data_IF_152233606047
#
_entry.id   IF_152233606047
#
_cell.length_a   1.000
_cell.length_b   1.000
_cell.length_c   1.000
_cell.angle_alpha   90.00
_cell.angle_beta   90.00
_cell.angle_gamma   90.00
#
_symmetry.space_group_name_H-M   'P 1'
#
loop_
_entity.id
_entity.type
_entity.pdbx_description
1 polymer ?
#
# COMPACT_ATOMS: atom_id res chain seq x y z
N UNK A 1 -79.41 43.74 25.12
CA UNK A 1 -78.36 43.56 26.37
C UNK A 1 -77.71 43.84 26.67
N UNK A 2 -77.59 43.84 28.23
CA UNK A 2 -76.10 44.46 29.29
C UNK A 2 -74.99 44.72 28.65
N UNK A 3 -74.70 46.12 29.21
CA UNK A 3 -74.06 46.81 30.30
C UNK A 3 -72.19 46.67 30.60
N UNK A 4 -71.50 47.73 30.32
CA UNK A 4 -70.35 48.77 31.02
C UNK A 4 -69.77 46.95 31.56
N UNK A 5 -67.69 47.53 31.38
CA UNK A 5 -67.22 48.44 32.20
C UNK A 5 -65.60 47.71 31.92
N UNK A 6 -65.07 48.90 32.29
CA UNK A 6 -63.13 48.81 31.83
C UNK A 6 -62.72 48.02 33.03
N UNK A 7 -61.29 47.20 32.89
CA UNK A 7 -60.68 46.66 33.71
C UNK A 7 -59.07 47.19 33.06
N UNK A 8 -58.14 47.82 34.30
CA UNK A 8 -56.56 47.67 33.87
C UNK A 8 -56.05 46.89 35.02
N UNK A 9 -54.99 46.81 34.03
CA UNK A 9 -53.48 45.84 34.65
C UNK A 9 -53.08 45.11 33.13
N UNK A 10 -51.73 44.30 33.59
CA UNK A 10 -50.66 45.41 34.19
C UNK A 10 -49.08 44.45 33.43
N UNK A 11 -48.11 44.92 34.04
CA UNK A 11 -46.77 44.35 33.88
C UNK A 11 -46.47 42.87 33.32
N UNK A 12 -45.89 42.42 31.80
CA UNK A 12 -44.84 41.61 31.94
C UNK A 12 -43.36 41.83 31.29
N UNK A 13 -42.27 41.89 32.13
CA UNK A 13 -40.93 41.88 31.71
C UNK A 13 -40.68 40.58 31.21
N UNK A 14 -40.22 40.57 29.99
CA UNK A 14 -39.26 39.22 29.37
C UNK A 14 -38.09 39.26 29.18
N UNK A 15 -37.39 38.96 30.55
CA UNK A 15 -35.73 38.70 30.36
C UNK A 15 -35.53 37.59 29.41
N UNK A 16 -34.39 38.45 28.42
CA UNK A 16 -33.96 37.54 27.00
C UNK A 16 -33.36 36.58 27.62
N UNK A 17 -33.48 35.11 27.75
CA UNK A 17 -32.34 33.52 28.42
C UNK A 17 -31.21 33.91 27.16
N UNK A 18 -30.13 33.96 26.82
CA UNK A 18 -29.04 33.66 26.74
C UNK A 18 -28.86 31.98 26.37
N UNK A 19 -29.22 31.64 25.59
CA UNK A 19 -29.26 29.90 25.36
C UNK A 19 -27.32 30.35 24.54
N UNK A 20 -26.33 29.62 25.63
CA UNK A 20 -25.02 28.87 24.65
C UNK A 20 -25.69 27.88 24.35
N UNK A 21 -25.91 27.99 22.86
CA UNK A 21 -25.51 26.59 22.28
C UNK A 21 -24.11 26.40 22.11
N UNK A 22 -23.76 25.24 23.26
CA UNK A 22 -23.15 24.72 23.21
C UNK A 22 -22.80 23.67 21.82
N UNK A 23 -21.78 23.89 20.87
CA UNK A 23 -21.79 23.55 19.18
C UNK A 23 -20.61 22.01 19.70
N UNK A 24 -21.02 20.80 20.04
CA UNK A 24 -19.82 20.01 20.33
C UNK A 24 -19.70 19.78 18.65
N UNK A 25 -18.50 20.02 18.10
CA UNK A 25 -18.10 19.90 17.15
C UNK A 25 -17.28 18.43 17.45
N UNK A 26 -18.11 17.55 16.92
CA UNK A 26 -17.89 16.15 16.28
C UNK A 26 -17.05 16.08 15.09
N UNK A 27 -15.88 16.18 15.64
CA UNK A 27 -14.38 15.70 14.53
C UNK A 27 -15.07 14.64 13.83
N UNK A 28 -15.58 14.62 13.10
CA UNK A 28 -15.37 13.27 12.04
C UNK A 28 -14.42 12.34 12.00
N UNK A 29 -13.90 11.88 12.63
CA UNK A 29 -12.60 10.83 12.24
C UNK A 29 -13.06 10.25 11.02
N UNK A 30 -11.90 11.21 9.99
CA UNK A 30 -12.21 10.17 8.74
C UNK A 30 -11.64 8.52 8.39
N UNK A 31 -12.89 7.80 8.48
CA UNK A 31 -12.88 6.28 8.38
C UNK A 31 -11.38 6.20 7.34
N UNK A 32 -10.31 4.98 8.13
CA UNK A 32 -9.28 4.50 7.19
C UNK A 32 -9.67 3.85 5.61
N UNK A 33 -8.65 4.67 4.58
CA UNK A 33 -8.90 4.14 3.44
C UNK A 33 -9.01 2.88 3.49
N UNK A 34 -9.75 1.89 2.14
CA UNK A 34 -9.23 0.43 2.33
C UNK A 34 -9.45 0.30 0.60
N UNK A 35 -8.58 -0.68 0.16
CA UNK A 35 -8.56 -0.86 -0.99
C UNK A 35 -8.11 -2.05 -1.23
N UNK A 36 -8.14 -3.01 -2.96
CA UNK A 36 -7.70 -3.96 -3.18
C UNK A 36 -7.23 -3.69 -4.69
N UNK A 37 -5.87 -3.64 -5.09
CA UNK A 37 -5.28 -3.59 -6.71
C UNK A 37 -5.32 -5.02 -6.60
N UNK A 38 -5.13 -4.69 -8.10
CA UNK A 38 -4.46 -6.21 -8.69
C UNK A 38 -3.90 -5.66 -10.47
N UNK A 39 -2.72 -5.78 -9.93
CA UNK A 39 -1.76 -5.34 -11.08
C UNK A 39 -0.97 -6.33 -11.32
N UNK A 40 -0.74 -6.68 -12.97
CA UNK A 40 0.21 -7.23 -13.39
C UNK A 40 1.59 -7.13 -13.48
N UNK A 41 2.69 -7.74 -13.34
CA UNK A 41 4.25 -7.70 -13.56
C UNK A 41 4.31 -7.82 -14.81
N UNK A 42 5.20 -6.75 -15.34
CA UNK A 42 5.38 -6.81 -17.22
C UNK A 42 6.15 -6.76 -17.62
N UNK A 43 7.24 -5.73 -16.38
CA UNK A 43 8.77 -5.69 -16.51
C UNK A 43 9.71 -6.24 -15.62
N UNK A 44 10.80 -6.39 -16.22
CA UNK A 44 11.97 -7.39 -15.98
C UNK A 44 13.38 -6.49 -15.36
N UNK A 45 13.79 -6.30 -14.69
CA UNK A 45 15.27 -5.72 -14.84
C UNK A 45 16.37 -7.05 -13.58
N UNK A 46 17.45 -6.49 -13.86
CA UNK A 46 18.56 -7.48 -12.92
C UNK A 46 18.80 -6.14 -12.36
N UNK A 47 19.12 -6.46 -10.93
CA UNK A 47 19.84 -5.89 -10.08
C UNK A 47 20.99 -6.05 -9.01
N UNK A 48 21.70 -5.25 -8.77
CA UNK A 48 23.35 -5.54 -8.40
C UNK A 48 22.94 -6.63 -6.75
N UNK A 49 23.73 -6.83 -6.20
CA UNK A 49 23.55 -7.34 -4.38
C UNK A 49 23.06 -6.35 -3.74
N UNK A 50 23.63 -4.85 -3.93
CA UNK A 50 23.17 -3.79 -3.29
C UNK A 50 21.85 -3.05 -3.63
N UNK A 51 21.28 -3.62 -4.78
CA UNK A 51 20.03 -3.22 -5.00
C UNK A 51 19.91 -2.03 -6.34
N UNK A 52 21.04 -1.71 -6.81
CA UNK A 52 21.05 -0.80 -8.03
C UNK A 52 20.80 -1.79 -9.29
N UNK A 53 20.29 -0.83 -10.45
CA UNK A 53 20.22 -1.55 -11.14
C UNK A 53 21.61 -1.83 -12.25
N UNK A 54 21.03 -3.09 -12.57
CA UNK A 54 22.42 -4.15 -13.38
C UNK A 54 21.74 -3.64 -14.90
N UNK A 55 23.05 -3.33 -15.17
CA UNK A 55 22.44 -2.85 -17.13
C UNK A 55 23.03 -3.80 -18.23
N UNK A 56 23.92 -5.03 -17.38
CA UNK A 56 24.25 -5.84 -17.99
C UNK A 56 23.25 -6.49 -18.57
N UNK A 57 23.41 -6.86 -20.26
CA UNK A 57 22.37 -7.35 -21.22
C UNK A 57 21.62 -9.14 -20.67
N UNK A 58 23.27 -9.71 -20.34
CA UNK A 58 22.73 -11.50 -20.08
C UNK A 58 22.18 -11.31 -18.90
N UNK A 59 22.40 -10.48 -17.67
CA UNK A 59 21.56 -10.58 -16.24
C UNK A 59 20.24 -10.60 -16.53
N UNK A 60 19.43 -9.41 -17.11
CA UNK A 60 18.60 -8.97 -17.81
C UNK A 60 17.81 -10.03 -18.42
N UNK A 61 18.48 -10.64 -19.45
CA UNK A 61 17.59 -11.56 -19.89
C UNK A 61 17.80 -13.16 -19.36
N UNK A 62 19.00 -13.67 -18.46
CA UNK A 62 18.59 -14.68 -17.47
C UNK A 62 17.92 -14.52 -16.17
N UNK A 63 17.60 -13.36 -15.85
CA UNK A 63 16.24 -12.87 -15.24
C UNK A 63 15.20 -13.09 -15.83
N UNK A 64 15.10 -12.60 -16.81
CA UNK A 64 13.96 -13.08 -17.81
C UNK A 64 13.49 -14.40 -18.02
N UNK A 65 14.31 -15.20 -18.24
CA UNK A 65 14.11 -16.83 -18.40
C UNK A 65 13.88 -17.32 -17.02
N UNK A 66 14.26 -16.66 -15.80
CA UNK A 66 13.88 -17.19 -14.37
C UNK A 66 13.41 -17.05 -14.25
N UNK A 67 12.62 -15.86 -14.35
CA UNK A 67 11.31 -15.46 -13.59
C UNK A 67 10.03 -15.74 -14.62
N UNK A 68 10.05 -16.47 -15.64
CA UNK A 68 9.54 -16.71 -16.58
C UNK A 68 9.01 -18.55 -16.45
N UNK A 69 10.24 -18.80 -15.76
CA UNK A 69 10.26 -20.37 -15.47
C UNK A 69 9.05 -21.08 -15.07
N UNK A 70 8.02 -22.29 -15.04
CA UNK A 70 7.50 -22.66 -14.53
C UNK A 70 7.76 -22.82 -13.09
N UNK A 71 8.47 -22.80 -12.40
CA UNK A 71 8.61 -22.87 -11.01
C UNK A 71 8.72 -21.44 -10.47
N UNK A 72 8.92 -20.84 -11.13
CA UNK A 72 9.08 -19.11 -10.70
C UNK A 72 8.40 -18.08 -11.15
N UNK A 73 7.34 -18.27 -11.71
CA UNK A 73 6.04 -17.55 -12.72
C UNK A 73 6.08 -16.23 -12.32
N UNK A 74 6.72 -15.16 -12.20
CA UNK A 74 6.01 -13.71 -12.01
C UNK A 74 5.94 -12.87 -13.00
N UNK A 75 6.70 -13.23 -13.91
CA UNK A 75 6.31 -12.07 -15.15
C UNK A 75 5.15 -12.98 -15.75
N UNK A 76 4.30 -11.66 -15.95
CA UNK A 76 2.60 -11.43 -16.41
C UNK A 76 1.87 -12.16 -15.52
N UNK A 77 2.65 -12.25 -14.13
CA UNK A 77 1.26 -12.62 -12.87
C UNK A 77 0.72 -11.65 -12.84
N UNK A 78 -0.56 -11.59 -12.37
CA UNK A 78 -1.17 -10.93 -11.55
C UNK A 78 -0.95 -11.02 -9.79
N UNK A 79 -0.55 -9.92 -9.21
CA UNK A 79 -0.40 -9.70 -7.95
C UNK A 79 -1.57 -8.45 -7.10
N UNK A 80 -2.17 -9.06 -6.00
CA UNK A 80 -3.51 -8.43 -5.98
C UNK A 80 -3.26 -8.34 -4.43
N UNK A 81 -3.28 -7.19 -4.50
CA UNK A 81 -2.59 -6.31 -2.74
C UNK A 81 -3.88 -5.40 -2.42
N UNK A 82 -4.61 -6.24 -1.04
CA UNK A 82 -5.59 -5.47 -0.23
C UNK A 82 -4.71 -4.89 0.56
N UNK A 83 -5.16 -3.21 0.63
CA UNK A 83 -4.74 -2.26 2.02
C UNK A 83 -5.74 -1.61 2.88
N UNK A 84 -5.19 -1.56 4.06
CA UNK A 84 -6.02 -0.23 5.05
C UNK A 84 -4.68 0.77 5.28
N UNK A 85 -5.55 2.29 5.23
CA UNK A 85 -4.72 3.21 5.13
C UNK A 85 -5.23 4.55 6.43
N UNK A 86 -5.44 4.03 7.59
CA UNK A 86 -5.60 5.23 8.88
C UNK A 86 -5.02 6.35 8.67
N UNK A 87 -4.83 7.57 7.74
CA UNK A 87 -4.17 8.65 7.84
C UNK A 87 -3.85 9.66 9.52
N UNK A 88 -5.20 9.62 9.87
CA UNK A 88 -5.07 10.31 11.53
C UNK A 88 -4.52 8.95 12.62
N UNK A 89 -4.87 8.01 12.50
CA UNK A 89 -4.48 7.36 13.55
C UNK A 89 -2.63 7.21 12.71
N UNK A 90 -2.23 7.33 12.19
CA UNK A 90 -1.38 6.21 11.30
C UNK A 90 -0.74 4.85 11.37
N UNK A 91 -1.76 4.16 11.31
CA UNK A 91 -2.21 2.77 11.42
C UNK A 91 -2.40 2.30 9.91
N UNK A 92 -1.45 1.57 9.02
CA UNK A 92 -1.42 0.82 7.87
C UNK A 92 -1.42 -0.53 7.72
N UNK A 93 -1.57 -1.45 7.04
CA UNK A 93 -1.91 -2.53 7.05
C UNK A 93 -2.00 -2.87 5.23
N UNK A 94 -0.98 -3.47 5.07
CA UNK A 94 -1.28 -4.74 3.44
C UNK A 94 -1.27 -5.92 3.42
N UNK A 95 -1.81 -6.83 2.50
CA UNK A 95 -1.15 -8.05 2.22
C UNK A 95 -1.10 -8.65 0.79
N UNK A 96 -0.32 -8.73 0.36
CA UNK A 96 -0.15 -8.96 -1.13
C UNK A 96 -0.18 -10.93 -1.37
N UNK A 97 -1.30 -11.06 -2.25
CA UNK A 97 -1.58 -12.39 -2.91
C UNK A 97 -0.52 -12.94 -4.43
N UNK A 98 -0.17 -13.47 -4.34
CA UNK A 98 0.71 -13.51 -5.82
C UNK A 98 0.95 -15.21 -5.58
N UNK A 99 1.06 -15.74 -7.04
CA UNK A 99 1.63 -17.04 -7.55
C UNK A 99 2.68 -17.72 -6.04
N UNK A 100 2.43 -19.04 -6.06
CA UNK A 100 3.29 -19.68 -4.91
C UNK A 100 4.70 -20.15 -6.38
N UNK A 101 5.57 -20.28 -5.93
CA UNK A 101 6.40 -20.89 -6.47
C UNK A 101 6.74 -22.10 -6.50
N UNK A 102 6.73 -22.89 -7.54
CA UNK A 102 6.97 -25.12 -7.42
C UNK A 102 6.19 -25.28 -7.99
N UNK A 103 4.62 -24.03 -8.03
CA UNK A 103 3.07 -25.19 -8.57
C UNK A 103 3.23 -25.92 -7.14
N UNK A 104 2.87 -25.71 -5.96
CA UNK A 104 2.53 -26.51 -4.83
C UNK A 104 1.28 -25.64 -4.17
N UNK A 105 0.27 -26.49 -3.40
CA UNK A 105 -0.98 -25.92 -3.03
C UNK A 105 -0.68 -25.23 -1.68
N UNK A 106 -1.45 -23.83 -1.40
CA UNK A 106 -2.20 -23.16 -2.35
C UNK A 106 -1.36 -22.85 -3.72
N UNK A 107 -1.94 -22.64 -4.79
CA UNK A 107 -1.47 -22.03 -5.80
C UNK A 107 -1.28 -20.07 -5.50
N UNK A 108 -1.43 -20.04 -4.93
CA UNK A 108 -1.35 -18.41 -4.40
C UNK A 108 -1.25 -18.18 -3.07
N UNK A 109 0.08 -17.58 -2.86
CA UNK A 109 0.49 -17.52 -1.14
C UNK A 109 -0.16 -15.89 -1.13
N UNK A 110 0.02 -15.37 0.35
CA UNK A 110 -0.27 -14.37 1.00
C UNK A 110 0.35 -13.77 2.41
N UNK A 111 0.96 -12.93 1.22
CA UNK A 111 2.44 -12.43 2.55
C UNK A 111 1.66 -10.96 2.90
N UNK A 112 1.63 -10.87 4.61
CA UNK A 112 1.67 -9.88 5.33
C UNK A 112 3.06 -8.41 4.66
N UNK A 113 2.30 -7.31 4.29
CA UNK A 113 3.32 -6.23 4.16
C UNK A 113 3.25 -5.37 5.25
N UNK A 114 4.69 -5.05 5.76
CA UNK A 114 4.79 -4.01 6.73
C UNK A 114 4.61 -2.37 5.97
N UNK A 115 4.45 -1.24 6.30
CA UNK A 115 4.69 -0.09 5.61
C UNK A 115 6.09 0.54 5.77
N UNK A 116 6.71 0.94 4.79
CA UNK A 116 7.93 1.34 4.49
C UNK A 116 8.31 3.06 4.86
N UNK A 117 7.27 3.45 5.48
CA UNK A 117 7.09 4.95 5.75
C UNK A 117 8.41 5.77 4.67
N UNK A 118 7.88 5.62 3.50
CA UNK A 118 8.35 6.62 2.14
C UNK A 118 7.24 7.52 2.01
N UNK A 119 8.15 8.99 1.48
CA UNK A 119 7.75 10.31 1.57
C UNK A 119 6.63 10.19 0.08
N UNK A 120 6.11 11.00 -0.73
CA UNK A 120 5.37 10.55 -1.49
C UNK A 120 4.40 9.70 -1.89
N UNK A 121 4.38 8.71 -1.39
CA UNK A 121 3.51 7.42 -1.74
C UNK A 121 2.82 6.64 -0.34
N UNK A 122 2.10 5.43 -0.08
CA UNK A 122 2.11 4.70 0.79
C UNK A 122 2.88 3.26 0.35
N UNK A 123 3.67 3.09 1.23
CA UNK A 123 3.99 2.00 0.88
C UNK A 123 4.44 0.61 1.24
N UNK A 124 4.46 -0.41 1.02
CA UNK A 124 4.49 -1.23 2.10
C UNK A 124 5.57 -2.61 1.55
N UNK A 125 5.89 -3.25 2.17
CA UNK A 125 6.88 -4.05 2.29
C UNK A 125 7.13 -5.47 2.95
N UNK A 126 7.88 -6.60 2.67
CA UNK A 126 7.80 -7.82 2.95
C UNK A 126 9.43 -8.33 2.80
N UNK A 127 10.30 -8.37 3.36
CA UNK A 127 11.77 -9.30 2.75
C UNK A 127 12.02 -10.10 3.88
N UNK A 128 12.26 -11.39 2.60
CA UNK A 128 12.82 -12.74 3.27
C UNK A 128 11.24 -13.26 3.81
N UNK A 129 9.77 -13.01 3.75
CA UNK A 129 8.79 -13.50 4.22
C UNK A 129 9.27 -14.56 4.25
N UNK A 130 8.81 -15.89 5.18
CA UNK A 130 8.56 -16.93 5.72
C UNK A 130 8.58 -18.18 4.53
N UNK A 131 7.13 -17.64 3.70
CA UNK A 131 6.90 -18.14 3.06
C UNK A 131 7.51 -18.39 1.32
N UNK A 132 8.37 -16.91 1.58
CA UNK A 132 9.21 -16.73 0.59
C UNK A 132 10.44 -16.17 0.57
N UNK A 133 11.18 -17.20 1.41
CA UNK A 133 12.37 -16.49 2.04
C UNK A 133 13.54 -16.08 1.07
N UNK A 134 13.83 -16.16 -0.67
CA UNK A 134 14.31 -15.61 -1.21
C UNK A 134 13.83 -14.42 -2.06
N UNK A 135 12.73 -13.55 -1.00
CA UNK A 135 12.31 -13.12 -2.13
C UNK A 135 11.92 -12.06 -1.39
N UNK A 136 11.53 -10.53 -2.28
CA UNK A 136 10.87 -9.41 -1.16
C UNK A 136 10.05 -9.28 -2.27
N UNK A 137 8.90 -8.90 -1.62
CA UNK A 137 7.40 -8.65 -2.13
C UNK A 137 7.22 -7.04 -1.53
N UNK A 138 7.02 -6.42 -2.78
CA UNK A 138 6.76 -4.41 -2.34
C UNK A 138 5.33 -4.45 -3.10
N UNK A 139 4.84 -3.32 -2.28
CA UNK A 139 3.80 -2.80 -2.79
C UNK A 139 3.66 -1.17 -2.59
N UNK A 140 3.03 -0.28 -3.59
CA UNK A 140 2.75 0.98 -3.37
C UNK A 140 1.77 1.72 -3.87
N UNK A 141 1.00 2.44 -3.46
CA UNK A 141 0.13 3.40 -4.26
C UNK A 141 0.44 5.24 -3.69
N UNK A 142 -0.17 5.46 -4.98
CA UNK A 142 0.19 7.24 -4.42
C UNK A 142 -0.80 7.38 -3.13
N UNK A 143 -0.26 8.80 -2.92
CA UNK A 143 -1.36 9.37 -1.62
C UNK A 143 -2.33 9.72 -2.15
N UNK A 144 -3.05 9.52 -3.44
CA UNK A 144 -4.46 9.91 -3.89
C UNK A 144 -5.58 8.30 -4.14
N UNK A 145 -4.45 7.13 -3.36
CA UNK A 145 -4.75 5.90 -3.75
C UNK A 145 -5.07 5.47 -5.09
N UNK A 146 -4.22 6.28 -6.01
CA UNK A 146 -4.50 5.89 -7.54
C UNK A 146 -2.62 5.20 -7.79
N UNK A 147 -2.71 4.73 -8.97
CA UNK A 147 -1.57 3.89 -9.45
C UNK A 147 -0.88 3.21 -8.91
N UNK A 148 -1.62 1.94 -8.55
CA UNK A 148 -1.04 1.25 -7.82
C UNK A 148 0.62 0.28 -8.63
N UNK A 149 1.41 0.11 -7.27
CA UNK A 149 2.77 -0.72 -8.33
C UNK A 149 2.92 -1.96 -7.49
N UNK A 150 3.43 -2.80 -7.92
CA UNK A 150 3.62 -4.16 -7.00
C UNK A 150 4.98 -4.37 -7.38
N UNK A 151 6.34 -5.05 -7.13
CA UNK A 151 7.19 -5.43 -7.58
C UNK A 151 7.76 -6.88 -6.66
N UNK A 152 8.38 -7.51 -7.24
CA UNK A 152 8.86 -8.95 -6.92
C UNK A 152 10.17 -9.30 -6.52
N UNK A 153 11.50 -8.93 -5.86
CA UNK A 153 12.53 -9.04 -5.88
C UNK A 153 13.05 -10.57 -5.37
N UNK A 154 13.50 -11.43 -6.68
CA UNK A 154 14.04 -12.63 -6.49
C UNK A 154 15.75 -12.68 -6.19
N UNK A 155 15.74 -13.44 -4.95
CA UNK A 155 17.25 -12.79 -4.38
C UNK A 155 17.88 -14.42 -4.86
N UNK A 156 19.16 -14.03 -5.74
CA UNK A 156 19.77 -15.24 -5.96
C UNK A 156 21.48 -15.28 -4.94
N UNK A 157 21.91 -16.03 -4.09
CA UNK A 157 22.52 -16.16 -3.16
C UNK A 157 23.84 -16.77 -4.08
N UNK A 158 23.82 -17.02 -5.32
CA UNK A 158 25.13 -18.15 -5.89
C UNK A 158 25.37 -16.83 -7.11
N UNK A 159 24.63 -15.85 -7.46
CA UNK A 159 24.94 -14.86 -8.44
C UNK A 159 25.28 -13.57 -8.17
N UNK A 160 25.99 -12.84 -8.44
CA UNK A 160 26.19 -11.07 -8.52
C UNK A 160 25.09 -10.59 -8.96
N UNK A 161 23.93 -10.36 -9.01
CA UNK A 161 22.89 -10.41 -9.46
C UNK A 161 21.38 -10.69 -9.30
N UNK A 162 20.76 -9.73 -8.23
CA UNK A 162 19.16 -10.32 -8.08
C UNK A 162 17.83 -10.23 -9.70
N UNK A 163 17.06 -10.42 -9.24
CA UNK A 163 16.33 -10.32 -10.42
C UNK A 163 14.76 -9.45 -10.02
N UNK A 164 14.59 -8.14 -10.65
CA UNK A 164 13.29 -7.79 -10.43
C UNK A 164 12.04 -7.77 -11.56
N UNK A 165 11.01 -8.60 -11.24
CA UNK A 165 9.86 -8.25 -11.77
C UNK A 165 8.89 -7.09 -11.04
N UNK A 166 8.30 -6.34 -11.98
CA UNK A 166 7.36 -4.81 -11.43
C UNK A 166 6.49 -4.90 -12.62
N UNK A 167 5.45 -4.26 -12.13
CA UNK A 167 4.43 -3.63 -12.58
C UNK A 167 5.06 -2.14 -13.00
N UNK A 168 6.19 -1.60 -12.76
CA UNK A 168 6.50 0.13 -13.17
C UNK A 168 7.66 -0.41 -14.02
N UNK A 169 7.72 0.64 -15.20
CA UNK A 169 8.49 0.75 -16.43
C UNK A 169 9.71 1.29 -16.07
N UNK A 170 10.14 2.19 -14.88
CA UNK A 170 11.45 2.75 -14.26
C UNK A 170 11.13 2.57 -12.99
N UNK A 171 11.78 1.40 -12.07
CA UNK A 171 11.38 1.00 -10.74
C UNK A 171 12.33 1.52 -9.73
N UNK A 172 13.51 1.71 -10.65
CA UNK A 172 14.85 2.82 -10.05
C UNK A 172 14.75 4.07 -9.63
N UNK A 173 13.84 4.74 -10.27
CA UNK A 173 13.72 6.07 -10.11
C UNK A 173 12.59 6.80 -8.93
N UNK A 174 11.86 6.04 -8.27
CA UNK A 174 11.11 6.28 -7.57
C UNK A 174 11.30 5.99 -6.07
N UNK A 175 10.50 5.62 -4.90
CA UNK A 175 10.94 6.05 -3.55
C UNK A 175 10.70 5.07 -3.53
N UNK A 176 10.13 3.49 -4.08
CA UNK A 176 10.22 2.33 -3.61
C UNK A 176 11.40 1.43 -4.30
N UNK A 177 11.93 1.94 -4.99
CA UNK A 177 13.56 1.48 -5.74
C UNK A 177 14.74 1.77 -4.60
N UNK A 178 14.43 2.35 -3.86
CA UNK A 178 15.36 2.84 -2.62
C UNK A 178 15.40 1.20 -1.61
N UNK A 179 13.96 0.88 -1.58
CA UNK A 179 14.09 0.04 -0.61
C UNK A 179 14.79 -1.72 -1.13
N UNK A 180 14.89 -1.69 -2.59
CA UNK A 180 15.53 -2.66 -3.43
C UNK A 180 16.35 -3.41 -2.58
N UNK A 181 17.49 -2.83 -1.84
CA UNK A 181 18.55 -2.77 -1.51
C UNK A 181 18.94 -3.28 0.14
N UNK A 182 17.62 -3.42 0.72
CA UNK A 182 17.55 -3.40 2.43
C UNK A 182 17.83 -5.04 2.60
N UNK A 183 18.39 -5.15 3.53
CA UNK A 183 18.29 -6.53 4.28
C UNK A 183 19.29 -7.74 2.71
N UNK A 184 20.00 -6.96 1.28
CA UNK A 184 20.69 -8.27 0.54
C UNK A 184 21.37 -8.85 1.18
N UNK A 185 22.31 -8.74 2.79
CA UNK A 185 23.16 -9.10 2.77
C UNK A 185 22.80 -10.34 3.19
N UNK A 186 23.94 -11.57 3.61
CA UNK A 186 23.80 -12.62 4.26
C UNK A 186 23.31 -12.50 5.42
#
# INVERSE_FOLDING_TARGET
MKRKTSYRGALAACGLSLVVAALCMDAAVAAPVTGADTVTLSYVFATLQTGQQDQKPEDIAACRKQVSAPGSKYLGSAVTTKYSIDVQSKMMSASSSLPSPGGTQPMTVTIPLAPLGLSGEYAFGAFRPSALPNTYVLFSVGLDFKGPQSSVLVLNSDKTYNCLVTSNPAPFKGALGTKLGKDQGR
#
